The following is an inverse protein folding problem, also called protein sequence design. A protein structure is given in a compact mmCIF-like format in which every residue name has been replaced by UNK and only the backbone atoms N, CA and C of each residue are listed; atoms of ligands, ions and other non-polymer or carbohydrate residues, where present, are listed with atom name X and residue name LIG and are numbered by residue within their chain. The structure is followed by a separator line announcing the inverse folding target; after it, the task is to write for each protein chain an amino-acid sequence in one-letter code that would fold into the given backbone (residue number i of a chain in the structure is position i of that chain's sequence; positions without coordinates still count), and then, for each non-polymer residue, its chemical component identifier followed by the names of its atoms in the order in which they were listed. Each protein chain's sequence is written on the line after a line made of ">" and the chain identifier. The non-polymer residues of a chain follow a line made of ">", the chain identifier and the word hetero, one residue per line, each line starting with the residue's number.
data_IF_684105080238
#
_entry.id   IF_684105080238
#
_cell.length_a   1.000
_cell.length_b   1.000
_cell.length_c   1.000
_cell.angle_alpha   90.00
_cell.angle_beta   90.00
_cell.angle_gamma   90.00
#
_symmetry.space_group_name_H-M   'P 1'
#
loop_
_entity.id
_entity.type
_entity.pdbx_description
1 polymer ?
#
# COMPACT_ATOMS: atom_id res chain seq x y z
N UNK A 1 -32.75 6.26 -11.22
CA UNK A 1 -31.36 6.06 -10.03
C UNK A 1 -31.55 4.80 -9.31
N UNK A 2 -30.84 3.65 -9.72
CA UNK A 2 -31.30 2.56 -9.07
C UNK A 2 -30.28 2.20 -7.38
N UNK A 3 -31.16 2.53 -6.56
CA UNK A 3 -30.58 2.40 -5.21
C UNK A 3 -29.30 1.36 -5.22
N UNK A 4 -28.14 1.82 -5.33
CA UNK A 4 -27.13 0.96 -5.09
C UNK A 4 -27.16 0.20 -3.77
N UNK A 5 -27.35 -0.90 -3.78
CA UNK A 5 -27.31 -1.86 -2.63
C UNK A 5 -26.10 -1.80 -2.09
N UNK A 6 -25.97 -1.31 -0.65
CA UNK A 6 -25.23 -1.60 0.15
C UNK A 6 -24.49 -2.60 0.60
N UNK A 7 -23.32 -2.72 0.77
CA UNK A 7 -22.84 -4.60 0.35
C UNK A 7 -22.82 -4.36 2.45
N UNK A 8 -23.31 -5.70 2.48
CA UNK A 8 -23.06 -5.91 3.95
C UNK A 8 -21.66 -6.42 4.35
N UNK A 9 -21.05 -5.57 5.53
CA UNK A 9 -19.60 -5.93 6.12
C UNK A 9 -19.32 -7.25 6.54
N UNK A 10 -19.90 -8.11 7.30
CA UNK A 10 -19.61 -9.40 7.77
C UNK A 10 -19.31 -10.20 6.49
N UNK A 11 -20.60 -10.05 6.29
CA UNK A 11 -20.69 -11.21 4.37
C UNK A 11 -19.57 -10.95 3.56
N UNK A 12 -18.93 -9.65 3.26
CA UNK A 12 -17.82 -9.25 2.99
C UNK A 12 -16.42 -10.03 3.29
N UNK A 13 -16.26 -9.69 5.20
CA UNK A 13 -15.32 -11.15 5.48
C UNK A 13 -15.26 -12.10 5.25
N UNK A 14 -16.87 -12.98 5.46
CA UNK A 14 -17.28 -13.70 5.21
C UNK A 14 -16.50 -14.35 4.22
N UNK A 15 -16.81 -13.99 2.71
CA UNK A 15 -16.71 -14.44 1.39
C UNK A 15 -15.70 -14.65 1.38
N UNK A 16 -14.18 -13.89 1.96
CA UNK A 16 -12.74 -14.23 1.71
C UNK A 16 -12.49 -15.39 2.79
N UNK A 17 -12.54 -15.23 3.88
CA UNK A 17 -12.37 -15.68 5.21
C UNK A 17 -12.93 -16.96 5.92
N UNK A 18 -14.38 -17.32 5.39
CA UNK A 18 -14.90 -18.10 6.20
C UNK A 18 -15.85 -17.95 7.27
N UNK A 19 -15.54 -19.56 8.10
CA UNK A 19 -15.60 -19.26 9.11
C UNK A 19 -15.08 -18.78 10.36
N UNK A 20 -13.83 -18.41 9.98
CA UNK A 20 -12.24 -18.33 10.49
C UNK A 20 -12.36 -16.12 11.27
N UNK A 21 -13.53 -15.81 10.75
CA UNK A 21 -14.17 -14.16 10.83
C UNK A 21 -15.49 -14.37 11.85
N UNK A 22 -15.76 -15.45 11.87
CA UNK A 22 -16.88 -15.63 13.01
C UNK A 22 -16.35 -15.45 14.17
N UNK A 23 -16.24 -14.87 14.69
CA UNK A 23 -16.12 -14.73 16.24
C UNK A 23 -16.39 -15.17 17.40
N UNK A 24 -16.54 -16.14 18.53
CA UNK A 24 -17.40 -17.10 19.32
C UNK A 24 -17.56 -15.88 20.32
N UNK A 25 -19.28 -15.75 20.73
CA UNK A 25 -19.10 -14.61 21.86
C UNK A 25 -19.29 -14.93 23.04
N UNK A 26 -19.01 -16.42 23.52
CA UNK A 26 -18.05 -16.45 24.46
C UNK A 26 -17.15 -16.21 25.27
N UNK A 27 -16.33 -16.49 23.71
CA UNK A 27 -14.69 -16.00 23.92
C UNK A 27 -14.39 -14.57 24.24
N UNK A 28 -15.05 -13.91 23.17
CA UNK A 28 -15.15 -12.65 23.36
C UNK A 28 -15.56 -11.83 24.47
N UNK A 29 -16.25 -12.19 24.77
CA UNK A 29 -16.87 -11.96 26.27
C UNK A 29 -16.29 -12.26 27.37
N UNK A 30 -15.36 -13.32 27.35
CA UNK A 30 -14.38 -13.95 28.69
C UNK A 30 -13.50 -12.63 28.00
N UNK A 31 -12.62 -12.96 26.79
CA UNK A 31 -11.63 -12.18 27.00
C UNK A 31 -11.91 -10.68 27.05
N UNK A 32 -13.02 -10.24 27.12
CA UNK A 32 -12.93 -8.59 27.20
C UNK A 32 -13.28 -8.31 28.67
N UNK A 33 -13.55 -9.23 29.17
CA UNK A 33 -14.16 -9.43 30.72
C UNK A 33 -12.80 -9.16 31.72
N UNK A 34 -12.08 -9.88 31.13
CA UNK A 34 -10.59 -10.14 32.10
C UNK A 34 -9.77 -8.60 31.90
N UNK A 35 -8.26 -8.88 32.56
CA UNK A 35 -7.49 -7.71 32.48
C UNK A 35 -6.79 -7.89 30.79
N UNK A 36 -6.57 -6.48 30.69
CA UNK A 36 -6.68 -6.27 28.76
C UNK A 36 -4.75 -6.63 28.99
N UNK A 37 -4.31 -7.29 27.62
CA UNK A 37 -3.46 -8.19 27.57
C UNK A 37 -3.19 -9.30 27.69
N UNK A 38 -4.11 -10.19 28.80
CA UNK A 38 -4.33 -11.08 29.02
C UNK A 38 -4.69 -11.93 28.05
N UNK A 39 -3.51 -13.34 28.17
CA UNK A 39 -3.82 -14.49 26.30
C UNK A 39 -4.76 -15.22 26.34
N UNK A 40 -5.06 -16.06 25.80
CA UNK A 40 -6.08 -17.32 26.24
C UNK A 40 -5.84 -18.25 24.57
N UNK A 41 -4.52 -19.49 25.14
CA UNK A 41 -4.45 -19.91 23.93
C UNK A 41 -5.43 -21.13 23.65
N UNK A 42 -5.52 -21.16 22.46
CA UNK A 42 -6.56 -22.29 22.59
C UNK A 42 -6.34 -23.64 21.55
N UNK A 43 -5.61 -24.57 22.52
CA UNK A 43 -5.28 -26.23 21.49
C UNK A 43 -6.46 -27.22 21.74
N UNK A 44 -6.72 -27.02 20.57
CA UNK A 44 -7.83 -27.70 19.78
C UNK A 44 -7.77 -29.51 20.16
N UNK A 45 -6.85 -29.74 19.58
CA UNK A 45 -6.04 -30.89 19.22
C UNK A 45 -5.11 -31.79 20.29
N UNK A 46 -4.67 -30.89 21.48
CA UNK A 46 -4.09 -31.52 22.47
C UNK A 46 -2.51 -31.54 22.31
N UNK A 47 -1.82 -31.49 21.33
CA UNK A 47 -0.17 -31.78 20.84
C UNK A 47 0.63 -30.66 21.49
N UNK A 48 -0.27 -29.86 22.40
CA UNK A 48 0.50 -28.58 22.75
C UNK A 48 1.00 -27.44 22.09
N UNK A 49 0.53 -27.45 21.17
CA UNK A 49 0.94 -26.50 20.41
C UNK A 49 -0.54 -25.18 20.02
N UNK A 50 -1.08 -24.19 20.23
CA UNK A 50 -2.13 -23.80 20.12
C UNK A 50 -2.54 -22.83 18.60
N UNK A 51 -3.56 -23.35 18.27
CA UNK A 51 -3.95 -23.23 16.83
C UNK A 51 -4.70 -21.60 16.78
N UNK A 52 -4.87 -20.95 17.78
CA UNK A 52 -5.12 -19.80 18.04
C UNK A 52 -5.11 -19.18 19.59
N UNK A 53 -4.72 -17.96 19.64
CA UNK A 53 -4.36 -16.70 20.78
C UNK A 53 -5.63 -16.06 20.94
N UNK A 54 -6.05 -15.60 21.63
CA UNK A 54 -7.28 -14.35 21.89
C UNK A 54 -6.76 -13.66 22.93
N UNK A 55 -6.55 -12.07 22.79
CA UNK A 55 -6.32 -11.07 23.36
C UNK A 55 -7.07 -9.90 23.16
N UNK A 56 -7.12 -8.73 24.40
CA UNK A 56 -6.96 -7.54 23.96
C UNK A 56 -5.72 -6.81 23.80
N UNK A 57 -5.85 -6.30 22.64
CA UNK A 57 -4.49 -5.52 22.37
C UNK A 57 -4.13 -4.61 23.55
N UNK A 58 -3.04 -4.46 23.89
CA UNK A 58 -2.86 -2.87 24.69
C UNK A 58 -1.81 -2.36 24.32
N UNK A 59 -1.05 -2.11 22.81
CA UNK A 59 -0.39 -1.43 22.30
C UNK A 59 -0.36 -0.06 22.08
N UNK A 60 0.50 0.68 22.30
CA UNK A 60 0.21 2.26 22.45
C UNK A 60 -0.34 2.46 21.13
N UNK A 61 0.43 2.23 20.13
CA UNK A 61 0.19 2.32 18.44
C UNK A 61 -1.91 2.80 18.17
N UNK A 62 -2.30 2.20 19.17
CA UNK A 62 -3.87 1.87 19.36
C UNK A 62 -4.60 2.69 19.50
N UNK A 63 -5.49 3.69 18.87
CA UNK A 63 -6.18 4.45 19.27
C UNK A 63 -7.18 4.38 20.60
N UNK A 64 -7.31 4.87 21.59
CA UNK A 64 -8.62 4.83 22.53
C UNK A 64 -9.72 4.97 22.30
N UNK A 65 -10.11 5.37 20.67
CA UNK A 65 -11.57 5.19 20.10
C UNK A 65 -12.05 4.25 19.44
N UNK A 66 -10.75 2.90 19.69
CA UNK A 66 -11.01 1.48 18.68
C UNK A 66 -10.93 0.86 19.90
N UNK A 67 -10.59 1.25 21.52
CA UNK A 67 -10.10 0.22 22.64
C UNK A 67 -12.12 -0.20 23.31
N UNK A 68 -11.77 -1.61 23.63
CA UNK A 68 -10.98 -2.19 23.70
C UNK A 68 -10.53 -3.38 22.31
N UNK A 69 -9.06 -3.39 22.07
CA UNK A 69 -9.72 -4.04 20.86
C UNK A 69 -8.74 -5.45 20.74
N UNK A 70 -9.66 -6.34 20.14
CA UNK A 70 -9.91 -7.47 20.59
C UNK A 70 -8.98 -8.34 19.16
N UNK A 71 -8.81 -9.00 19.43
CA UNK A 71 -7.64 -9.91 18.66
C UNK A 71 -7.72 -11.14 18.88
N UNK A 72 -7.99 -12.07 17.50
CA UNK A 72 -7.37 -13.73 17.25
C UNK A 72 -6.77 -13.88 16.51
N UNK A 73 -5.50 -14.10 17.15
CA UNK A 73 -4.77 -14.53 15.89
C UNK A 73 -4.77 -16.44 15.82
N UNK A 74 -4.71 -16.93 14.62
CA UNK A 74 -4.68 -17.84 14.15
C UNK A 74 -3.15 -18.17 13.20
N UNK A 75 -3.00 -19.34 14.26
CA UNK A 75 -1.93 -20.29 13.70
C UNK A 75 -1.79 -20.48 12.19
N UNK A 76 -1.18 -20.64 11.24
CA UNK A 76 -1.34 -21.11 10.27
C UNK A 76 -0.26 -22.29 9.97
N UNK A 77 0.78 -22.30 10.22
CA UNK A 77 1.72 -22.88 10.08
C UNK A 77 2.39 -24.19 11.23
N UNK A 78 1.79 -24.06 11.88
CA UNK A 78 1.97 -24.63 13.19
C UNK A 78 2.92 -24.69 14.43
N UNK A 79 3.25 -23.39 14.38
CA UNK A 79 4.61 -22.85 15.01
C UNK A 79 4.68 -22.62 16.41
N UNK A 80 3.08 -22.17 16.91
CA UNK A 80 3.16 -21.07 17.81
C UNK A 80 2.91 -21.85 19.09
N UNK A 81 3.44 -21.46 20.13
CA UNK A 81 3.92 -21.70 21.23
C UNK A 81 2.87 -21.58 22.61
N UNK A 82 2.54 -22.29 23.50
CA UNK A 82 2.14 -21.92 24.86
C UNK A 82 2.66 -21.13 25.53
N UNK A 83 2.04 -19.89 25.62
CA UNK A 83 2.99 -18.36 26.25
C UNK A 83 3.42 -17.47 25.03
N UNK A 84 3.44 -18.30 24.10
CA UNK A 84 4.37 -17.37 22.54
C UNK A 84 3.19 -16.25 22.39
N UNK A 85 4.27 -15.74 21.08
CA UNK A 85 3.85 -14.76 20.47
C UNK A 85 3.19 -15.24 19.28
N UNK A 86 1.89 -14.47 18.80
CA UNK A 86 1.37 -15.13 17.26
C UNK A 86 2.65 -14.18 16.68
N UNK A 87 2.98 -14.41 15.14
CA UNK A 87 4.16 -13.51 14.84
C UNK A 87 3.73 -13.57 13.35
N UNK A 88 4.76 -12.93 12.31
CA UNK A 88 4.49 -12.40 11.24
C UNK A 88 4.38 -12.88 9.65
N UNK A 89 4.92 -14.07 9.99
CA UNK A 89 4.79 -15.17 9.22
C UNK A 89 4.14 -16.15 8.78
N UNK A 90 3.07 -16.49 7.88
CA UNK A 90 2.28 -17.00 7.90
C UNK A 90 0.78 -16.91 9.24
N UNK A 91 0.91 -15.98 10.26
CA UNK A 91 0.05 -15.67 10.81
C UNK A 91 -1.54 -15.00 10.64
N UNK A 92 -2.39 -14.94 11.14
CA UNK A 92 -3.82 -14.73 10.41
C UNK A 92 -4.14 -13.96 11.66
N UNK A 93 -4.66 -12.25 11.66
CA UNK A 93 -4.70 -11.58 12.94
C UNK A 93 -6.52 -11.19 12.52
N UNK A 94 -7.07 -11.27 13.51
CA UNK A 94 -8.73 -10.94 13.09
C UNK A 94 -9.13 -10.17 14.35
N UNK A 95 -9.61 -9.02 13.65
CA UNK A 95 -9.50 -7.92 14.28
C UNK A 95 -10.88 -7.33 14.81
N UNK A 96 -11.62 -6.78 15.91
CA UNK A 96 -12.55 -6.45 16.42
C UNK A 96 -12.59 -5.55 17.37
N UNK A 97 -12.81 -4.35 17.01
CA UNK A 97 -12.82 -2.80 17.55
C UNK A 97 -13.68 -2.82 18.58
N UNK A 98 -13.44 -2.10 19.93
CA UNK A 98 -14.38 -1.99 20.83
C UNK A 98 -14.90 -3.64 21.60
N UNK A 99 -15.12 -4.40 20.78
CA UNK A 99 -14.73 -5.88 21.63
C UNK A 99 -16.12 -6.17 21.31
N UNK A 100 -17.03 -5.78 20.33
CA UNK A 100 -18.31 -5.90 20.20
C UNK A 100 -18.92 -7.46 19.62
N UNK A 101 -18.08 -7.66 19.23
CA UNK A 101 -18.34 -8.97 18.19
C UNK A 101 -17.84 -9.42 16.84
N UNK A 102 -17.75 -8.34 16.63
CA UNK A 102 -17.71 -7.81 14.82
C UNK A 102 -16.27 -7.49 14.44
N UNK A 103 -15.99 -8.10 13.15
CA UNK A 103 -14.81 -7.95 13.04
C UNK A 103 -14.87 -6.60 11.88
N UNK A 104 -13.72 -5.67 12.21
CA UNK A 104 -13.54 -4.43 11.79
C UNK A 104 -12.13 -4.53 11.00
N UNK A 105 -11.20 -5.86 10.97
CA UNK A 105 -10.34 -5.48 10.11
C UNK A 105 -9.73 -6.96 10.67
N UNK A 106 -8.55 -7.27 9.27
CA UNK A 106 -7.95 -8.36 9.36
C UNK A 106 -6.38 -7.86 8.61
N UNK A 107 -5.45 -8.65 9.29
CA UNK A 107 -3.96 -8.80 8.96
C UNK A 107 -3.48 -10.14 8.85
N UNK A 108 -3.52 -10.32 7.85
CA UNK A 108 -2.32 -11.85 6.85
C UNK A 108 -1.57 -11.74 6.58
N UNK A 109 -0.18 -12.59 7.19
CA UNK A 109 0.83 -12.66 6.70
C UNK A 109 1.33 -14.06 5.86
N UNK A 110 2.50 -14.50 5.37
CA UNK A 110 2.23 -15.66 4.32
C UNK A 110 4.20 -15.71 4.26
N UNK A 111 4.52 -16.46 4.69
CA UNK A 111 5.98 -16.70 4.37
C UNK A 111 5.57 -17.99 3.02
N UNK A 112 6.25 -17.85 1.90
CA UNK A 112 6.02 -18.70 0.75
C UNK A 112 7.39 -19.37 0.53
N UNK A 113 8.43 -19.18 1.15
CA UNK A 113 9.62 -19.82 0.99
C UNK A 113 10.46 -20.71 2.28
N UNK A 114 9.73 -20.74 3.12
CA UNK A 114 9.41 -21.46 4.64
C UNK A 114 11.09 -21.09 4.95
N UNK A 115 11.41 -20.17 5.19
CA UNK A 115 12.38 -19.40 5.87
C UNK A 115 12.30 -19.00 6.78
N UNK A 116 11.13 -18.39 7.51
CA UNK A 116 10.10 -18.37 8.54
C UNK A 116 10.32 -16.53 9.03
N UNK A 117 9.82 -15.93 7.41
CA UNK A 117 9.94 -14.42 7.48
C UNK A 117 8.93 -14.11 6.33
N UNK A 118 8.67 -12.85 6.64
CA UNK A 118 7.15 -12.06 5.57
C UNK A 118 7.57 -11.93 4.76
N UNK A 119 7.07 -13.14 3.40
CA UNK A 119 7.06 -12.63 2.04
C UNK A 119 6.09 -11.42 1.48
N UNK A 120 5.16 -11.84 2.23
CA UNK A 120 3.41 -11.03 2.19
C UNK A 120 2.75 -10.19 3.11
N UNK A 121 2.07 -9.07 3.12
CA UNK A 121 1.48 -8.56 3.66
C UNK A 121 -0.01 -8.14 3.73
N UNK A 122 -1.01 -8.73 4.29
CA UNK A 122 -2.66 -8.13 3.30
C UNK A 122 -3.12 -7.39 5.00
N UNK A 123 -3.39 -6.16 4.40
CA UNK A 123 -4.24 -5.29 5.57
C UNK A 123 -5.43 -5.11 4.94
N UNK A 124 -6.81 -6.14 5.21
CA UNK A 124 -8.12 -5.78 4.63
C UNK A 124 -9.12 -5.14 5.66
N UNK A 125 -10.01 -4.21 5.13
CA UNK A 125 -10.75 -3.36 5.49
C UNK A 125 -12.70 -3.63 4.51
N UNK A 126 -12.58 -2.96 5.19
CA UNK A 126 -14.79 -3.17 4.47
C UNK A 126 -14.83 -1.67 3.66
N UNK A 127 -15.14 -1.30 2.51
CA UNK A 127 -15.72 -0.31 1.67
C UNK A 127 -16.74 -0.89 1.28
N UNK A 128 -18.51 -0.13 1.92
CA UNK A 128 -19.42 0.32 1.34
C UNK A 128 -19.50 0.13 -0.54
N UNK A 129 -18.39 0.50 -0.68
CA UNK A 129 -18.79 0.75 -2.55
C UNK A 129 -18.10 -0.30 -3.11
N UNK A 130 -16.80 -0.79 -2.72
CA UNK A 130 -15.45 -1.71 -3.07
C UNK A 130 -15.86 -3.49 -2.94
N UNK A 131 -16.98 -3.54 -1.39
CA UNK A 131 -16.82 -4.89 -0.72
C UNK A 131 -15.77 -4.90 -0.15
N UNK A 132 -14.58 -6.32 0.14
CA UNK A 132 -13.60 -6.05 1.15
C UNK A 132 -12.62 -5.33 -0.08
N UNK A 133 -12.01 -4.56 0.68
CA UNK A 133 -10.61 -4.17 0.75
C UNK A 133 -8.77 -4.20 0.83
N UNK A 134 -7.90 -5.12 0.17
CA UNK A 134 -6.61 -5.14 0.54
C UNK A 134 -5.74 -4.33 0.09
N UNK A 135 -4.88 -3.39 0.86
CA UNK A 135 -3.53 -3.48 1.06
C UNK A 135 -2.74 -4.53 1.04
N UNK A 136 -2.40 -4.42 -0.21
CA UNK A 136 -1.70 -6.13 -0.47
C UNK A 136 0.03 -5.40 -0.78
N UNK A 137 0.92 -6.41 0.07
CA UNK A 137 2.23 -5.95 -0.40
C UNK A 137 3.00 -7.29 -0.01
N UNK A 138 4.22 -7.40 -1.33
CA UNK A 138 5.29 -8.10 -1.74
C UNK A 138 6.28 -7.96 -1.14
N UNK A 139 7.22 -8.36 -0.04
CA UNK A 139 8.55 -8.77 0.28
C UNK A 139 9.01 -9.19 -0.81
N UNK A 140 9.42 -7.94 -1.50
CA UNK A 140 10.53 -8.50 -3.10
C UNK A 140 12.11 -8.13 -2.40
N UNK A 141 12.66 -7.96 -1.55
CA UNK A 141 13.76 -7.40 -1.21
C UNK A 141 14.57 -8.89 -0.23
N UNK A 142 13.40 -9.28 0.35
CA UNK A 142 13.70 -10.23 1.80
C UNK A 142 14.39 -9.68 2.98
N UNK A 143 13.57 -8.07 2.95
CA UNK A 143 13.90 -7.13 4.51
C UNK A 143 13.11 -7.34 5.74
N UNK A 144 11.61 -7.84 5.47
CA UNK A 144 10.84 -8.24 6.42
C UNK A 144 10.26 -6.62 6.68
N UNK A 145 10.44 -5.64 5.71
CA UNK A 145 10.31 -4.03 6.57
C UNK A 145 8.83 -3.77 5.56
N UNK A 146 7.65 -4.65 5.66
CA UNK A 146 6.37 -4.01 4.70
C UNK A 146 5.27 -3.23 5.69
N UNK A 147 4.07 -3.08 5.72
CA UNK A 147 3.44 -2.33 5.92
C UNK A 147 3.54 -2.16 7.85
N UNK A 148 3.48 -0.85 8.52
CA UNK A 148 3.31 -0.72 9.56
C UNK A 148 1.58 -0.19 10.05
N UNK A 149 1.09 -0.91 10.11
CA UNK A 149 0.04 -0.86 10.78
C UNK A 149 -0.42 -0.04 12.56
N UNK A 150 -1.81 0.67 12.30
CA UNK A 150 -2.47 1.45 13.46
C UNK A 150 -3.67 0.80 13.70
N UNK A 151 -4.02 0.23 14.86
CA UNK A 151 -5.38 -0.46 15.00
C UNK A 151 -5.93 -1.16 14.16
N UNK A 152 -4.71 -2.11 13.19
CA UNK A 152 -5.08 -3.22 12.10
C UNK A 152 -5.10 -3.03 10.66
N UNK A 153 -4.95 -1.44 10.71
CA UNK A 153 -5.61 -0.06 9.40
C UNK A 153 -4.23 0.50 8.72
N UNK A 154 -4.18 0.74 7.40
CA UNK A 154 -3.48 1.63 7.32
C UNK A 154 -3.33 3.50 7.92
N UNK A 155 -2.70 3.50 8.24
CA UNK A 155 -2.25 5.02 8.62
C UNK A 155 -1.47 5.55 8.28
N UNK A 156 -1.55 6.67 6.96
CA UNK A 156 -0.47 7.50 6.33
C UNK A 156 0.75 7.81 7.19
N UNK A 157 0.58 8.76 8.43
CA UNK A 157 1.44 9.22 9.05
C UNK A 157 2.46 8.26 9.98
N UNK A 158 1.78 7.33 10.58
CA UNK A 158 2.37 6.33 11.04
C UNK A 158 3.33 5.44 10.15
N UNK A 159 2.91 5.10 8.78
CA UNK A 159 3.62 4.28 8.06
C UNK A 159 4.29 5.25 7.02
N UNK A 160 4.23 6.52 7.18
CA UNK A 160 5.32 7.32 6.66
C UNK A 160 6.26 7.48 7.52
N UNK A 161 6.26 7.23 8.97
CA UNK A 161 7.32 7.38 9.93
C UNK A 161 8.11 5.89 10.30
N UNK A 162 7.25 4.72 9.89
CA UNK A 162 7.76 3.61 10.31
C UNK A 162 7.55 2.25 9.76
N UNK A 163 7.09 2.52 8.47
CA UNK A 163 7.45 1.72 7.24
C UNK A 163 8.55 2.15 6.73
N UNK A 164 9.95 1.16 6.33
CA UNK A 164 11.35 1.19 5.11
C UNK A 164 10.28 0.49 3.83
N UNK A 165 9.71 1.12 2.91
CA UNK A 165 10.45 0.79 1.82
C UNK A 165 10.82 0.88 1.40
N UNK A 166 12.07 0.35 1.78
CA UNK A 166 13.53 0.87 1.56
C UNK A 166 14.21 0.01 0.91
N UNK A 167 14.45 -0.39 -0.16
CA UNK A 167 14.57 -2.30 -0.43
C UNK A 167 13.69 -2.00 -2.24
N UNK A 168 13.48 -3.38 -2.16
CA UNK A 168 12.88 -4.12 -3.42
C UNK A 168 11.33 -4.25 -2.95
N UNK A 169 10.55 -3.43 -3.03
CA UNK A 169 9.14 -4.06 -2.49
C UNK A 169 7.75 -3.23 -3.77
N UNK A 170 7.07 -4.47 -3.41
CA UNK A 170 5.77 -4.10 -4.24
C UNK A 170 4.41 -3.81 -3.61
N UNK A 171 3.58 -2.94 -3.59
CA UNK A 171 2.08 -3.26 -3.12
C UNK A 171 1.26 -2.59 -4.16
N UNK A 172 -0.47 -2.76 -3.99
CA UNK A 172 -1.16 -3.20 -4.93
C UNK A 172 -2.20 -2.72 -3.52
N UNK A 173 -3.27 -2.28 -4.11
CA UNK A 173 -4.75 -2.04 -3.40
C UNK A 173 -5.88 -2.58 -4.46
N UNK A 174 -6.34 -3.81 -3.88
CA UNK A 174 -7.42 -4.30 -4.62
C UNK A 174 -8.65 -4.41 -3.96
N UNK A 175 -9.55 -4.41 -4.69
CA UNK A 175 -10.92 -5.07 -3.88
C UNK A 175 -11.85 -6.33 -4.33
N UNK A 176 -12.81 -7.35 -3.61
CA UNK A 176 -13.66 -8.41 -4.21
C UNK A 176 -14.81 -8.14 -3.84
N UNK A 177 -15.76 -8.57 -4.03
CA UNK A 177 -16.98 -8.51 -3.58
C UNK A 177 -17.63 -10.13 -3.35
N UNK A 178 -18.60 -10.53 -3.01
CA UNK A 178 -18.96 -11.24 -2.68
C UNK A 178 -19.97 -12.02 -4.37
N UNK A 179 -19.23 -13.05 -4.52
CA UNK A 179 -19.91 -13.74 -6.03
C UNK A 179 -18.46 -13.85 -6.95
N UNK A 180 -17.56 -12.46 -6.63
CA UNK A 180 -16.50 -12.43 -7.31
C UNK A 180 -15.37 -13.39 -7.34
N UNK A 181 -14.80 -13.84 -8.57
CA UNK A 181 -14.19 -15.02 -8.64
C UNK A 181 -12.59 -14.52 -8.70
N UNK A 182 -12.27 -12.82 -8.41
CA UNK A 182 -10.48 -12.98 -8.05
C UNK A 182 -10.90 -11.23 -7.86
N UNK A 183 -9.81 -10.87 -7.02
CA UNK A 183 -9.35 -9.59 -6.77
C UNK A 183 -9.73 -8.72 -8.31
N UNK A 184 -9.78 -7.41 -7.86
CA UNK A 184 -9.26 -6.53 -9.06
C UNK A 184 -9.05 -5.32 -8.22
N UNK A 185 -7.71 -4.89 -8.91
CA UNK A 185 -7.05 -3.96 -8.91
C UNK A 185 -7.40 -2.71 -9.36
N UNK A 186 -7.09 -1.83 -7.68
CA UNK A 186 -7.56 -0.23 -8.37
C UNK A 186 -7.41 1.07 -7.17
N UNK A 187 -7.04 2.16 -7.71
CA UNK A 187 -5.92 3.14 -6.96
C UNK A 187 -4.33 2.90 -7.47
N UNK A 188 -3.93 2.12 -6.34
CA UNK A 188 -2.48 2.00 -6.57
C UNK A 188 -2.49 0.10 -7.02
N UNK A 189 -1.70 0.44 -8.47
CA UNK A 189 -1.44 -0.66 -9.39
C UNK A 189 -0.70 -0.98 -10.29
N UNK A 190 0.53 -0.58 -10.16
CA UNK A 190 0.97 -1.23 -8.32
C UNK A 190 1.43 -0.18 -8.04
N UNK A 191 2.36 0.07 -6.66
CA UNK A 191 3.24 0.96 -6.87
C UNK A 191 4.60 0.35 -6.44
N UNK A 192 5.74 0.45 -6.66
CA UNK A 192 6.94 -0.75 -6.46
C UNK A 192 7.91 0.42 -6.04
N UNK A 193 9.18 -0.02 -5.15
CA UNK A 193 10.24 0.68 -4.98
C UNK A 193 11.63 -0.60 -5.18
N UNK A 194 12.56 0.32 -5.83
CA UNK A 194 13.58 -0.66 -6.55
C UNK A 194 14.95 -0.06 -6.02
N UNK A 195 15.57 -1.10 -5.17
CA UNK A 195 16.86 -1.23 -4.53
C UNK A 195 18.36 -1.74 -5.96
N UNK A 196 18.47 -0.82 -6.50
CA UNK A 196 19.44 -1.13 -8.10
C UNK A 196 20.56 -1.39 -7.88
N UNK A 197 21.16 -0.88 -6.59
CA UNK A 197 22.52 -1.57 -6.37
C UNK A 197 22.71 -2.33 -5.31
N UNK A 198 21.90 -2.79 -4.46
CA UNK A 198 21.69 -3.83 -3.16
C UNK A 198 22.05 -3.64 -2.59
N UNK A 199 21.86 -2.53 -1.31
CA UNK A 199 22.25 -1.79 -0.40
C UNK A 199 21.14 -1.83 1.05
N UNK A 200 20.12 -2.10 0.15
CA UNK A 200 18.80 -2.06 1.55
C UNK A 200 18.17 -0.84 1.01
N UNK A 201 18.57 0.41 0.24
CA UNK A 201 17.47 1.46 0.08
C UNK A 201 16.94 1.37 -1.54
N UNK A 202 16.23 2.06 -1.98
CA UNK A 202 15.31 2.39 -2.79
C UNK A 202 15.56 3.16 -3.62
N UNK A 203 16.37 3.50 -5.04
CA UNK A 203 17.20 4.28 -5.69
C UNK A 203 15.62 4.78 -6.41
N UNK A 204 14.87 4.16 -6.68
CA UNK A 204 13.37 4.24 -7.65
C UNK A 204 12.19 3.91 -7.17
N UNK A 205 11.18 4.80 -7.03
CA UNK A 205 9.72 4.68 -6.58
C UNK A 205 8.94 5.03 -7.77
N UNK A 206 7.92 3.91 -8.13
CA UNK A 206 7.54 4.21 -9.38
C UNK A 206 5.62 3.86 -8.86
N UNK A 207 4.56 4.89 -8.89
CA UNK A 207 3.57 4.39 -8.44
C UNK A 207 2.31 4.93 -9.74
N UNK A 208 1.96 3.78 -9.94
CA UNK A 208 0.80 3.77 -11.38
C UNK A 208 -0.61 3.70 -10.45
N UNK A 209 -1.43 4.93 -10.80
CA UNK A 209 -2.84 4.99 -10.53
C UNK A 209 -3.37 4.21 -11.56
N UNK A 210 -4.62 3.02 -11.33
CA UNK A 210 -5.44 2.71 -12.65
C UNK A 210 -6.47 1.70 -11.66
N UNK A 211 -7.07 1.09 -12.45
CA UNK A 211 -8.17 0.11 -12.65
C UNK A 211 -7.85 -1.60 -13.51
N UNK A 212 -7.81 -2.28 -12.78
CA UNK A 212 -7.54 -3.48 -13.77
C UNK A 212 -5.98 -3.28 -14.76
N UNK A 213 -6.30 -3.76 -16.16
CA UNK A 213 -5.15 -3.75 -16.69
C UNK A 213 -5.23 -2.14 -17.77
N UNK A 214 -5.01 -1.28 -16.55
CA UNK A 214 -5.37 0.41 -17.02
C UNK A 214 -5.10 1.33 -15.98
N UNK A 215 -3.83 2.35 -16.96
CA UNK A 215 -3.46 3.16 -15.94
C UNK A 215 -4.00 4.67 -16.37
N UNK A 216 -3.70 5.41 -15.54
CA UNK A 216 -4.14 6.76 -15.49
C UNK A 216 -3.74 7.58 -15.19
N UNK A 217 -2.25 7.14 -14.38
CA UNK A 217 -1.44 8.50 -13.68
C UNK A 217 0.19 7.49 -13.58
N UNK A 218 1.04 8.29 -13.75
CA UNK A 218 2.23 8.11 -13.15
C UNK A 218 2.76 8.72 -11.90
N UNK A 219 3.88 8.75 -10.91
CA UNK A 219 4.65 9.29 -10.65
C UNK A 219 5.71 7.84 -10.52
N UNK A 220 7.27 8.83 -10.97
CA UNK A 220 8.45 8.06 -10.76
C UNK A 220 9.17 8.88 -10.30
N UNK A 221 9.62 8.34 -9.54
CA UNK A 221 10.41 9.00 -8.45
C UNK A 221 11.81 8.64 -8.61
N UNK A 222 12.99 9.35 -8.24
CA UNK A 222 14.62 8.67 -8.23
C UNK A 222 15.58 9.36 -7.32
N UNK A 223 16.37 8.57 -6.37
CA UNK A 223 17.56 9.20 -5.79
C UNK A 223 18.52 9.11 -6.88
N UNK A 224 18.65 10.47 -7.54
CA UNK A 224 19.91 10.63 -8.70
C UNK A 224 21.36 10.57 -8.48
N UNK A 225 21.49 10.83 -7.34
CA UNK A 225 22.98 11.56 -7.26
C UNK A 225 23.68 10.21 -5.66
N UNK A 226 22.81 9.60 -5.08
CA UNK A 226 22.83 8.22 -4.49
C UNK A 226 23.58 8.16 -3.50
N UNK A 227 23.01 9.27 -2.15
CA UNK A 227 23.19 10.12 -1.54
C UNK A 227 22.19 9.36 -0.24
N UNK A 228 21.16 8.82 -0.62
CA UNK A 228 20.16 8.23 0.71
C UNK A 228 21.22 7.26 1.94
N UNK A 229 20.85 7.18 2.69
CA UNK A 229 21.84 6.56 3.51
C UNK A 229 20.66 5.48 4.52
N UNK A 230 20.94 4.55 5.28
CA UNK A 230 19.93 3.77 6.21
C UNK A 230 19.25 4.95 7.63
N UNK A 231 19.99 6.14 7.46
CA UNK A 231 19.27 6.89 8.62
C UNK A 231 18.74 7.81 7.87
N UNK A 232 18.69 7.92 6.45
CA UNK A 232 17.92 8.98 5.36
C UNK A 232 17.45 7.90 4.35
N UNK A 233 16.42 7.13 4.27
CA UNK A 233 16.45 6.17 3.31
C UNK A 233 15.74 6.56 2.21
N UNK A 234 15.34 7.52 2.14
CA UNK A 234 14.09 8.20 1.58
C UNK A 234 14.31 9.72 0.34
N UNK A 235 15.51 9.34 0.08
CA UNK A 235 16.75 10.74 -0.15
C UNK A 235 16.21 11.13 -1.82
N UNK A 236 14.81 10.95 -2.24
CA UNK A 236 14.14 11.71 -3.63
C UNK A 236 14.26 12.69 -4.22
N UNK A 237 15.78 12.84 -5.08
CA UNK A 237 15.96 14.12 -5.78
C UNK A 237 15.15 14.37 -6.93
N UNK A 238 14.22 13.61 -8.03
CA UNK A 238 13.10 13.87 -8.80
C UNK A 238 12.01 13.32 -8.98
N UNK A 239 11.04 13.38 -9.59
CA UNK A 239 10.16 12.88 -9.76
C UNK A 239 9.81 13.16 -11.15
N UNK A 240 9.22 12.15 -12.28
CA UNK A 240 7.93 12.33 -13.13
C UNK A 240 6.73 12.14 -13.01
N UNK A 241 5.93 13.11 -12.58
CA UNK A 241 4.59 12.99 -12.60
C UNK A 241 3.66 12.91 -13.93
N UNK A 242 3.35 12.72 -14.80
CA UNK A 242 1.98 12.00 -15.64
C UNK A 242 0.85 11.83 -15.39
N UNK A 243 -0.24 12.47 -16.33
CA UNK A 243 -1.30 11.75 -16.60
C UNK A 243 -2.27 11.51 -18.08
N UNK A 244 -2.86 10.69 -17.97
CA UNK A 244 -3.87 10.38 -19.18
C UNK A 244 -5.17 11.63 -19.44
N UNK A 245 -5.29 11.66 -20.11
CA UNK A 245 -6.32 13.04 -20.47
C UNK A 245 -5.85 14.25 -19.98
N UNK A 246 -7.13 14.60 -19.60
CA UNK A 246 -7.03 16.20 -19.00
C UNK A 246 -7.32 16.41 -17.48
N UNK A 247 -7.81 14.88 -16.62
CA UNK A 247 -8.27 15.38 -15.52
C UNK A 247 -7.24 14.59 -14.78
N UNK A 248 -7.43 15.03 -13.44
CA UNK A 248 -6.92 14.06 -12.00
C UNK A 248 -7.88 12.75 -12.29
N UNK A 249 -7.36 11.89 -12.13
CA UNK A 249 -8.08 10.48 -12.24
C UNK A 249 -8.78 9.99 -10.83
N UNK A 250 -8.02 10.91 -10.24
CA UNK A 250 -8.30 10.50 -8.15
C UNK A 250 -9.89 10.06 -7.92
N UNK A 251 -10.84 11.26 -8.79
CA UNK A 251 -12.45 10.94 -8.25
C UNK A 251 -13.89 10.43 -9.04
N UNK A 252 -13.40 10.55 -10.27
CA UNK A 252 -14.42 10.78 -11.29
C UNK A 252 -14.88 9.12 -11.85
N UNK A 253 -15.97 9.12 -12.48
CA UNK A 253 -16.63 7.96 -12.84
C UNK A 253 -15.34 6.96 -13.57
N UNK A 254 -15.83 5.90 -13.34
CA UNK A 254 -14.51 4.71 -14.31
C UNK A 254 -14.95 4.84 -15.30
N UNK A 255 -16.02 4.87 -15.79
CA UNK A 255 -16.25 4.47 -17.18
C UNK A 255 -16.27 5.12 -18.14
N UNK A 256 -15.20 6.93 -17.72
CA UNK A 256 -15.05 7.70 -18.90
C UNK A 256 -13.25 8.10 -18.70
N UNK A 257 -12.54 7.64 -18.01
CA UNK A 257 -11.29 8.15 -18.01
C UNK A 257 -10.41 7.34 -19.22
N UNK A 258 -10.11 8.26 -20.27
CA UNK A 258 -8.93 7.83 -20.88
C UNK A 258 -7.61 7.41 -20.01
N UNK A 259 -7.41 6.11 -20.14
CA UNK A 259 -6.27 5.05 -20.17
C UNK A 259 -5.56 4.45 -20.76
N UNK A 260 -4.09 4.61 -20.34
CA UNK A 260 -3.08 3.76 -21.61
C UNK A 260 -3.23 2.07 -20.67
N UNK A 261 -3.89 1.12 -21.38
CA UNK A 261 -3.78 -0.10 -21.30
C UNK A 261 -2.44 -1.22 -21.48
N UNK A 262 -2.36 -1.69 -20.67
CA UNK A 262 -1.21 -3.15 -20.76
C UNK A 262 -1.70 -4.28 -20.79
N UNK A 263 -1.35 -5.17 -21.08
CA UNK A 263 -1.97 -6.76 -21.83
C UNK A 263 -1.47 -7.75 -20.62
N UNK A 264 -1.89 -8.82 -21.05
CA UNK A 264 -1.96 -10.01 -20.46
C UNK A 264 -0.23 -10.90 -19.57
N UNK A 265 0.40 -10.40 -21.18
CA UNK A 265 1.85 -10.56 -21.01
C UNK A 265 2.08 -10.00 -20.18
N UNK A 266 2.29 -8.73 -19.37
CA UNK A 266 3.17 -7.72 -18.93
C UNK A 266 2.61 -7.85 -17.15
N UNK A 267 1.47 -8.86 -17.05
CA UNK A 267 0.69 -9.24 -15.56
C UNK A 267 1.50 -10.74 -15.44
N UNK A 268 1.24 -10.93 -13.98
CA UNK A 268 1.58 -12.16 -13.44
C UNK A 268 -0.13 -12.65 -12.38
N UNK A 269 0.21 -13.79 -11.84
CA UNK A 269 -1.32 -13.69 -11.05
C UNK A 269 -0.78 -14.32 -9.57
N UNK A 270 -0.63 -13.36 -8.67
CA UNK A 270 -0.50 -13.96 -7.50
C UNK A 270 -2.36 -14.11 -6.81
N UNK A 271 -1.90 -15.37 -5.74
CA UNK A 271 -3.14 -15.93 -4.74
C UNK A 271 -3.04 -15.17 -3.27
N UNK A 272 -4.16 -14.26 -3.21
CA UNK A 272 -4.44 -13.76 -2.06
C UNK A 272 -5.77 -14.12 -1.33
N UNK A 273 -5.23 -15.22 -0.04
CA UNK A 273 -6.30 -15.62 0.68
C UNK A 273 -7.50 -16.30 -0.39
N UNK A 274 -6.72 -17.40 -1.59
CA UNK A 274 -7.28 -18.22 -1.87
C UNK A 274 -8.44 -17.93 -3.20
N UNK A 275 -8.01 -16.45 -3.37
CA UNK A 275 -8.54 -15.74 -4.66
C UNK A 275 -7.44 -15.60 -5.74
N UNK A 276 -7.45 -15.38 -6.94
CA UNK A 276 -6.73 -15.21 -7.40
C UNK A 276 -6.48 -13.08 -8.04
N UNK A 277 -5.79 -12.80 -7.79
CA UNK A 277 -5.32 -11.70 -8.30
C UNK A 277 -4.60 -11.25 -9.63
N UNK A 278 -4.64 -10.29 -10.57
CA UNK A 278 -3.70 -10.29 -11.79
C UNK A 278 -3.58 -8.89 -11.21
N UNK A 279 -1.54 -9.00 -11.12
CA UNK A 279 -1.12 -7.70 -11.13
C UNK A 279 0.06 -7.50 -12.19
N UNK A 280 0.58 -6.36 -12.52
CA UNK A 280 1.58 -5.66 -13.65
C UNK A 280 2.59 -6.74 -12.83
N UNK A 281 3.85 -7.16 -13.16
CA UNK A 281 5.09 -7.77 -13.29
C UNK A 281 5.98 -6.53 -13.08
N UNK A 282 6.52 -6.44 -11.77
CA UNK A 282 7.67 -5.80 -11.55
C UNK A 282 8.83 -5.51 -12.60
N UNK A 283 9.13 -6.31 -13.39
CA UNK A 283 10.37 -6.32 -14.02
C UNK A 283 9.87 -5.77 -16.01
N UNK A 284 8.61 -5.70 -15.75
CA UNK A 284 8.31 -5.47 -16.68
C UNK A 284 7.15 -3.70 -16.92
N UNK A 285 7.61 -3.32 -15.85
CA UNK A 285 6.80 -1.96 -15.55
C UNK A 285 7.28 -0.58 -16.14
N UNK A 286 9.19 -0.65 -16.23
CA UNK A 286 10.23 0.30 -16.56
C UNK A 286 9.94 0.23 -17.95
N UNK A 287 10.87 -1.26 -18.36
CA UNK A 287 10.70 -0.91 -20.41
C UNK A 287 9.24 -1.18 -21.09
N UNK A 288 8.68 -0.71 -19.90
CA UNK A 288 6.74 -0.53 -20.40
C UNK A 288 6.24 1.01 -20.54
N UNK A 289 6.76 1.60 -18.94
CA UNK A 289 6.78 3.02 -19.64
C UNK A 289 7.23 4.20 -19.78
N UNK A 290 8.99 3.62 -20.17
CA UNK A 290 9.69 4.35 -20.91
C UNK A 290 8.85 4.42 -22.21
N UNK A 291 8.18 3.86 -23.19
CA UNK A 291 7.24 4.03 -24.29
C UNK A 291 6.30 4.39 -24.56
N UNK A 292 5.23 5.01 -23.43
CA UNK A 292 4.08 5.13 -23.26
C UNK A 292 4.12 7.24 -23.28
N UNK A 293 3.61 7.62 -24.22
CA UNK A 293 3.13 8.94 -24.68
C UNK A 293 2.15 9.64 -23.83
N UNK A 294 1.99 10.06 -22.50
CA UNK A 294 1.10 10.50 -21.89
C UNK A 294 0.24 11.71 -22.43
N UNK A 295 -0.77 12.18 -21.95
CA UNK A 295 -1.48 13.30 -22.13
C UNK A 295 -0.37 14.48 -21.62
N UNK A 296 -0.08 14.93 -20.37
CA UNK A 296 0.76 15.52 -19.42
C UNK A 296 2.00 15.46 -18.57
N UNK A 297 2.64 15.94 -18.86
CA UNK A 297 3.87 15.57 -17.94
C UNK A 297 4.19 16.77 -17.26
N UNK A 298 4.98 15.89 -16.05
CA UNK A 298 5.75 17.38 -14.95
C UNK A 298 6.72 16.81 -14.60
N UNK A 299 8.13 17.00 -15.12
CA UNK A 299 9.30 17.00 -14.47
C UNK A 299 9.56 17.72 -12.51
N UNK A 300 9.84 17.48 -11.97
CA UNK A 300 9.92 17.90 -10.54
C UNK A 300 11.28 17.69 -10.08
N UNK A 301 11.86 18.81 -9.88
CA UNK A 301 13.64 18.16 -9.20
C UNK A 301 12.93 18.97 -7.66
N UNK A 302 13.81 18.63 -6.76
CA UNK A 302 14.70 18.92 -5.77
C UNK A 302 15.09 19.41 -5.16
N UNK A 303 15.60 20.87 -5.41
CA UNK A 303 16.82 21.76 -5.91
C UNK A 303 17.66 21.92 -4.29
N UNK A 304 16.93 21.55 -3.06
CA UNK A 304 17.57 21.60 -2.01
C UNK A 304 17.28 20.24 -1.05
N UNK A 305 17.17 19.42 -1.58
CA UNK A 305 17.38 18.17 -1.05
C UNK A 305 15.93 17.79 0.43
N UNK A 306 15.14 18.57 0.05
CA UNK A 306 14.10 18.63 1.32
C UNK A 306 12.66 17.70 0.85
N UNK A 307 12.91 16.47 0.50
CA UNK A 307 11.42 16.11 -0.08
C UNK A 307 10.15 15.76 0.94
N UNK A 308 9.74 16.65 1.85
CA UNK A 308 8.63 16.50 3.04
C UNK A 308 7.21 17.35 2.60
N UNK A 309 6.33 16.87 3.06
CA UNK A 309 5.14 17.25 3.11
C UNK A 309 4.95 18.83 3.42
N UNK A 310 4.37 19.37 1.76
CA UNK A 310 4.16 20.58 2.39
C UNK A 310 3.24 21.36 3.34
N UNK A 311 3.24 22.32 4.38
CA UNK A 311 2.51 22.94 4.67
C UNK A 311 1.64 22.24 5.51
N UNK A 312 2.28 21.07 6.42
CA UNK A 312 1.53 20.20 7.27
C UNK A 312 2.72 20.43 8.59
N UNK A 313 2.21 21.33 9.19
CA UNK A 313 3.18 21.24 11.03
C UNK A 313 3.13 19.85 11.70
N UNK A 314 4.54 20.18 12.34
CA UNK A 314 5.42 18.58 12.50
C UNK A 314 5.49 17.87 11.90
N UNK A 315 5.49 18.03 10.15
CA UNK A 315 5.90 16.76 9.27
C UNK A 315 7.40 17.33 9.04
N UNK A 316 8.15 16.48 9.31
CA UNK A 316 9.88 17.05 9.54
C UNK A 316 10.40 15.30 8.68
N UNK A 317 9.35 14.77 8.46
CA UNK A 317 10.14 12.79 7.69
C UNK A 317 10.14 13.05 6.13
N UNK A 318 11.25 12.79 5.61
CA UNK A 318 11.09 12.79 3.98
C UNK A 318 10.25 11.64 3.52
N UNK A 319 9.40 11.86 2.36
CA UNK A 319 8.31 11.05 1.82
C UNK A 319 9.47 9.88 1.17
N UNK A 320 8.82 8.45 1.51
CA UNK A 320 9.43 7.25 0.81
C UNK A 320 8.08 7.41 -0.51
N UNK A 321 7.42 7.72 -0.61
CA UNK A 321 6.32 8.38 -1.95
C UNK A 321 7.34 8.78 -3.17
N UNK A 322 8.27 9.68 -2.97
CA UNK A 322 9.28 10.56 -3.72
C UNK A 322 8.48 11.63 -3.72
N UNK A 323 9.39 12.57 -4.77
CA UNK A 323 9.20 13.99 -4.45
C UNK A 323 7.68 13.74 -5.59
N UNK A 324 7.19 15.07 -4.65
CA UNK A 324 4.98 15.34 -4.94
C UNK A 324 5.27 16.41 -5.73
N UNK A 325 5.13 16.36 -7.09
CA UNK A 325 4.67 18.35 -7.73
C UNK A 325 3.46 18.90 -6.89
N UNK A 326 3.78 19.78 -6.42
CA UNK A 326 2.37 20.75 -6.13
C UNK A 326 1.78 21.21 -7.44
N UNK A 327 0.37 20.96 -7.14
CA UNK A 327 -0.79 21.61 -8.75
C UNK A 327 -0.26 23.10 -9.19
N UNK A 328 -0.22 22.70 -10.27
CA UNK A 328 -0.14 23.98 -11.18
C UNK A 328 -1.46 24.00 -11.43
N UNK A 329 -1.79 25.07 -11.48
CA UNK A 329 -3.48 25.92 -11.78
C UNK A 329 -2.78 27.53 -12.64
N UNK A 330 -1.29 27.64 -13.24
CA UNK A 330 -1.33 28.64 -13.97
C UNK A 330 -2.07 27.98 -15.74
N UNK A 331 -2.84 29.21 -15.92
CA UNK A 331 -3.20 29.01 -17.27
C UNK A 331 -2.24 28.56 -18.95
N UNK A 332 -2.93 27.66 -19.06
CA UNK A 332 -1.85 27.09 -20.06
C UNK A 332 -0.94 25.67 -19.45
N UNK A 333 -1.19 25.63 -18.33
CA UNK A 333 0.26 24.86 -17.36
C UNK A 333 -0.42 24.20 -16.40
N UNK A 334 -1.94 23.46 -16.81
CA UNK A 334 -2.59 23.10 -15.46
C UNK A 334 -2.08 21.34 -15.84
N UNK A 335 -1.41 21.01 -14.39
CA UNK A 335 -1.25 19.94 -14.14
C UNK A 335 -1.56 19.82 -12.84
N UNK A 336 -2.42 18.29 -12.48
CA UNK A 336 -2.87 18.50 -11.35
C UNK A 336 -2.09 17.45 -10.34
N UNK A 337 -1.95 17.98 -8.99
CA UNK A 337 -1.46 16.94 -8.04
C UNK A 337 -1.28 14.90 -8.35
N UNK A 338 -0.39 14.33 -8.07
CA UNK A 338 -0.57 12.90 -8.47
C UNK A 338 0.21 12.02 -7.01
N UNK A 339 -1.36 11.73 -6.27
CA UNK A 339 -0.60 11.07 -5.06
C UNK A 339 -0.95 11.57 -3.76
N UNK A 340 -0.62 11.42 -2.61
CA UNK A 340 -0.42 12.36 -1.35
C UNK A 340 -0.24 13.71 -1.27
N UNK A 341 0.36 14.31 0.11
CA UNK A 341 0.35 15.63 0.27
C UNK A 341 2.12 15.82 -0.41
N UNK A 342 1.45 16.94 -1.51
CA UNK A 342 3.06 17.31 -2.17
C UNK A 342 4.08 18.22 -1.49
N UNK A 343 5.12 18.18 -1.89
CA UNK A 343 6.21 18.93 -1.42
C UNK A 343 6.56 20.14 -1.84
N UNK A 344 5.23 21.24 -2.16
CA UNK A 344 5.24 22.48 -1.99
C UNK A 344 5.90 22.97 -3.49
N UNK A 345 5.60 24.03 -3.52
CA UNK A 345 6.10 25.11 -4.86
C UNK A 345 7.52 25.94 -4.74
N UNK A 346 7.86 26.04 -3.59
CA UNK A 346 9.18 26.42 -3.35
C UNK A 346 10.24 25.69 -2.75
N UNK A 347 11.33 25.66 -3.67
CA UNK A 347 13.14 25.27 -4.50
C UNK A 347 12.58 24.37 -4.50
N UNK A 348 11.50 23.61 -5.61
CA UNK A 348 11.23 22.97 -6.61
C UNK A 348 11.38 23.76 -8.16
N UNK A 349 12.00 22.56 -9.03
CA UNK A 349 12.12 22.98 -10.23
C UNK A 349 11.07 22.10 -10.76
N UNK A 350 10.32 23.27 -12.30
CA UNK A 350 9.26 21.81 -12.39
C UNK A 350 9.76 22.65 -13.91
N UNK A 351 9.62 21.34 -15.19
CA UNK A 351 9.18 21.25 -16.52
C UNK A 351 8.07 20.54 -16.41
N UNK A 352 7.41 21.21 -17.15
CA UNK A 352 5.56 21.22 -17.99
C UNK A 352 5.81 20.47 -19.26
N UNK A 353 5.22 19.54 -19.35
CA UNK A 353 4.70 19.36 -21.21
C UNK A 353 3.49 18.99 -21.07
N UNK A 354 2.80 19.96 -22.01
CA UNK A 354 1.58 20.04 -21.85
C UNK A 354 0.65 19.19 -23.27
N UNK A 355 1.44 18.49 -24.03
CA UNK A 355 1.06 17.88 -25.04
C UNK A 355 2.64 17.16 -25.79
N UNK A 356 3.06 16.21 -24.87
CA UNK A 356 4.36 15.36 -25.27
C UNK A 356 4.12 14.63 -26.47
N UNK A 357 4.81 14.30 -27.63
CA UNK A 357 4.49 13.73 -29.44
C UNK A 357 5.12 12.71 -28.78
N UNK A 358 5.83 12.41 -28.14
CA UNK A 358 6.80 11.04 -28.24
C UNK A 358 7.25 10.64 -26.91
N UNK A 359 7.71 9.61 -26.12
CA UNK A 359 8.21 9.24 -25.05
C UNK A 359 9.33 10.27 -24.42
N UNK A 360 9.12 9.90 -23.81
CA UNK A 360 9.88 11.33 -22.27
C UNK A 360 11.23 10.98 -22.95
N UNK A 361 12.20 12.16 -23.55
CA UNK A 361 13.69 12.30 -23.22
C UNK A 361 14.19 13.53 -22.46
N UNK A 362 15.26 13.38 -21.73
CA UNK A 362 16.11 13.98 -21.19
C UNK A 362 17.27 14.77 -21.99
N UNK A 363 17.76 15.70 -21.46
CA UNK A 363 18.83 16.31 -21.93
C UNK A 363 19.54 17.20 -21.08
N UNK A 364 21.00 17.22 -20.88
CA UNK A 364 21.67 18.17 -20.37
C UNK A 364 21.99 20.02 -21.29
N UNK A 365 21.64 20.60 -20.59
CA UNK A 365 21.93 22.07 -20.76
C UNK A 365 23.23 22.77 -19.93
N UNK A 366 24.10 22.94 -21.00
CA UNK A 366 25.17 23.53 -20.62
C UNK A 366 25.00 25.32 -20.46
N UNK A 367 24.01 25.50 -20.43
CA UNK A 367 23.53 27.22 -20.24
C UNK A 367 23.67 27.35 -19.02
N UNK A 368 22.60 25.92 -18.22
CA UNK A 368 22.21 26.42 -16.88
C UNK A 368 23.20 25.23 -15.90
N UNK A 369 23.65 24.69 -16.34
CA UNK A 369 24.46 23.20 -15.78
C UNK A 369 23.01 22.03 -15.28
N UNK A 370 22.44 21.72 -15.94
CA UNK A 370 21.05 21.18 -15.37
C UNK A 370 20.81 20.46 -16.47
N UNK A 371 19.73 19.22 -15.88
CA UNK A 371 19.22 17.85 -16.63
C UNK A 371 17.81 18.83 -17.03
N UNK A 372 17.27 18.53 -18.29
CA UNK A 372 15.93 19.10 -18.25
C UNK A 372 15.15 17.52 -19.29
#
# INVERSE_FOLDING_TARGET
>A
MEAQQTLDKEKCFEYVFGDKVKLDPMMVKKVCSDPSGKRYYVDRNGDGKPEEVWYVDVDPRHSVSKRPILVRAIDRDGDMQMGGQPDFDSDLYIVDWNGDGKVDAVIGYQDLDGDNDVDRMGIYYFDPKYGLCVWWSSDDGDDNLLWYDVNYAYDQRACEQKTNFGGDETFDHLYIKPGDQRWTTFSENPFCFFDRDGDGISEEAIRLVGIKQTIHSLRWSFDVDNDATKENPRDYDVSLSAIVGDKNSGQDNESSLQSIKYGDDMCETVMIEGYPAKIMRRNAMVPFLQKQVWSREIMTWDENDLNIAYGIPGYNIERWEGVIAAESKDRGYEMPRVGGPDCGPYNKRYEIVMHPKAPNTYYYSAGDKRIH
#
